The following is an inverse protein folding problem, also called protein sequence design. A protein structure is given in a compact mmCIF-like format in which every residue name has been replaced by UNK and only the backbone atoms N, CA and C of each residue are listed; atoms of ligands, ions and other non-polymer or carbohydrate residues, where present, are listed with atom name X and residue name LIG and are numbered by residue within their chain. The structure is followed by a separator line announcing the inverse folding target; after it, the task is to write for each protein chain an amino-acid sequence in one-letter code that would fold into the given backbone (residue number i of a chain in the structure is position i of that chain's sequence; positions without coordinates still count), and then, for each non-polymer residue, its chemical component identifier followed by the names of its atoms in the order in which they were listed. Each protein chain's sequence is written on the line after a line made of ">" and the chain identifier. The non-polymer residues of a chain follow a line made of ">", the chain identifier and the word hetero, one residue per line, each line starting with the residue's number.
data_IF_360095640498
#
_entry.id   IF_360095640498
#
_cell.length_a   1.000
_cell.length_b   1.000
_cell.length_c   1.000
_cell.angle_alpha   90.00
_cell.angle_beta   90.00
_cell.angle_gamma   90.00
#
_symmetry.space_group_name_H-M   'P 1'
#
loop_
_entity.id
_entity.type
_entity.pdbx_description
1 polymer ?
#
# COMPACT_ATOMS: atom_id res chain seq x y z
N UNK A 1 44.72 -62.00 45.99
CA UNK A 1 43.78 -62.03 45.75
C UNK A 1 42.40 -60.56 45.51
N UNK A 2 43.13 -59.55 44.61
CA UNK A 2 43.06 -58.03 44.51
C UNK A 2 41.52 -58.13 43.91
N UNK A 3 40.34 -57.65 44.89
CA UNK A 3 39.33 -56.69 43.89
C UNK A 3 39.11 -55.25 44.32
N UNK A 4 39.22 -55.53 42.45
CA UNK A 4 39.37 -53.92 41.88
C UNK A 4 37.80 -53.69 41.46
N UNK A 5 37.43 -52.50 42.00
CA UNK A 5 35.74 -51.83 42.57
C UNK A 5 36.48 -51.03 41.35
N UNK A 6 35.48 -50.86 39.70
CA UNK A 6 35.24 -49.57 38.97
C UNK A 6 33.89 -49.69 39.30
N UNK A 7 34.44 -47.71 39.85
CA UNK A 7 32.93 -47.32 39.83
C UNK A 7 32.45 -46.21 38.93
N UNK A 8 31.37 -46.28 38.02
CA UNK A 8 30.78 -45.91 37.22
C UNK A 8 30.74 -44.12 37.51
N UNK A 9 31.53 -43.09 37.26
CA UNK A 9 30.76 -41.94 37.09
C UNK A 9 29.99 -41.75 35.92
N UNK A 10 28.71 -42.04 35.63
CA UNK A 10 27.83 -41.14 34.51
C UNK A 10 28.06 -39.95 34.41
N UNK A 11 28.77 -38.91 33.74
CA UNK A 11 28.54 -37.68 33.57
C UNK A 11 27.30 -37.56 32.60
N UNK A 12 26.21 -37.40 32.81
CA UNK A 12 24.88 -36.46 32.08
C UNK A 12 25.33 -35.64 31.72
N UNK A 13 25.67 -35.78 30.43
CA UNK A 13 25.70 -34.57 29.95
C UNK A 13 24.55 -33.76 29.31
N UNK A 14 23.65 -33.49 29.89
CA UNK A 14 22.30 -32.36 29.46
C UNK A 14 22.49 -31.68 28.09
N UNK A 15 22.32 -31.93 27.49
CA UNK A 15 22.47 -31.33 26.34
C UNK A 15 20.88 -30.19 26.45
N UNK A 16 20.91 -28.95 26.64
CA UNK A 16 20.17 -28.13 26.52
C UNK A 16 19.92 -27.46 24.71
N UNK A 17 19.07 -28.79 24.32
CA UNK A 17 18.66 -28.14 22.72
C UNK A 17 17.56 -26.86 23.45
N UNK A 18 17.95 -25.83 23.37
CA UNK A 18 17.43 -24.73 23.29
C UNK A 18 16.68 -24.43 21.81
N UNK A 19 15.26 -24.63 21.13
CA UNK A 19 15.09 -24.76 20.28
C UNK A 19 14.85 -23.00 19.54
N UNK A 20 15.51 -22.46 19.19
CA UNK A 20 15.28 -21.45 18.49
C UNK A 20 14.54 -21.34 17.50
N UNK A 21 13.09 -21.33 17.90
CA UNK A 21 11.99 -20.37 17.60
C UNK A 21 11.89 -19.61 16.51
N UNK A 22 11.97 -20.06 14.94
CA UNK A 22 11.54 -18.69 14.34
C UNK A 22 10.90 -17.78 14.29
N UNK A 23 11.73 -16.16 15.12
CA UNK A 23 11.09 -15.33 15.11
C UNK A 23 10.08 -15.07 13.83
N UNK A 24 9.04 -15.50 13.49
CA UNK A 24 8.32 -15.03 12.33
C UNK A 24 7.55 -13.48 12.88
N UNK A 25 8.49 -12.97 12.20
CA UNK A 25 8.61 -11.26 11.63
C UNK A 25 7.32 -11.33 11.81
N UNK A 26 6.43 -10.98 13.00
CA UNK A 26 4.53 -10.58 12.98
C UNK A 26 4.70 -9.17 12.10
N UNK A 27 3.86 -9.23 10.57
CA UNK A 27 3.98 -7.87 10.31
C UNK A 27 3.14 -6.96 11.26
N UNK A 28 4.37 -5.58 11.34
CA UNK A 28 3.36 -4.76 12.07
C UNK A 28 1.89 -4.32 12.22
N UNK A 29 1.10 -4.49 12.85
CA UNK A 29 -0.16 -4.32 13.27
C UNK A 29 -0.55 -3.28 13.35
N UNK A 30 -1.65 -2.23 12.73
CA UNK A 30 -1.98 -1.09 12.84
C UNK A 30 -3.25 -0.39 13.94
N UNK A 31 -3.14 0.22 14.40
CA UNK A 31 -4.01 0.82 15.81
C UNK A 31 -4.62 1.97 14.78
N UNK A 32 -6.32 1.90 14.95
CA UNK A 32 -7.10 2.91 14.14
C UNK A 32 -6.85 4.28 15.15
N UNK A 33 -6.88 4.22 16.32
CA UNK A 33 -7.06 5.38 17.04
C UNK A 33 -5.63 5.81 17.74
N UNK A 34 -4.27 5.29 17.19
CA UNK A 34 -3.17 5.99 17.19
C UNK A 34 -2.88 6.65 15.68
N UNK A 35 -3.37 5.87 14.77
CA UNK A 35 -3.29 6.64 13.22
C UNK A 35 -4.13 7.79 13.63
N UNK A 36 -5.17 7.87 14.16
CA UNK A 36 -6.16 9.50 13.79
C UNK A 36 -5.64 10.58 14.33
N UNK A 37 -4.80 9.92 15.73
CA UNK A 37 -3.57 11.41 15.81
C UNK A 37 -2.48 11.62 15.15
N UNK A 38 -1.99 10.69 14.47
CA UNK A 38 -1.21 10.67 13.67
C UNK A 38 -1.47 10.78 11.98
N UNK A 39 -2.68 10.91 11.80
CA UNK A 39 -3.37 12.01 10.72
C UNK A 39 -3.42 12.64 10.46
N UNK A 40 -3.10 13.81 11.30
CA UNK A 40 -3.01 14.98 10.93
C UNK A 40 -2.56 15.78 10.14
N UNK A 41 -1.19 15.19 9.40
CA UNK A 41 -0.09 15.86 8.46
C UNK A 41 -1.05 15.46 7.17
N UNK A 42 -1.52 14.61 7.42
CA UNK A 42 -2.22 13.71 6.14
C UNK A 42 -3.60 14.85 5.62
N UNK A 43 -4.49 15.07 6.60
CA UNK A 43 -5.85 15.87 6.95
C UNK A 43 -5.61 17.03 5.24
N UNK A 44 -4.21 18.07 5.99
CA UNK A 44 -3.86 19.34 5.41
C UNK A 44 -3.83 19.24 3.79
N UNK A 45 -3.69 18.12 3.64
CA UNK A 45 -3.87 17.75 2.00
C UNK A 45 -4.61 16.72 1.65
N UNK A 46 -5.04 15.48 2.07
CA UNK A 46 -5.65 14.61 1.33
C UNK A 46 -7.58 14.75 2.27
N UNK A 47 -7.75 15.48 3.10
CA UNK A 47 -8.75 15.80 3.64
C UNK A 47 -9.39 17.12 3.37
N UNK A 48 -8.93 17.88 2.56
CA UNK A 48 -9.27 18.97 2.04
C UNK A 48 -10.26 18.82 0.28
N UNK A 49 -11.63 18.90 0.28
CA UNK A 49 -12.00 18.82 -0.69
C UNK A 49 -11.87 19.67 -1.72
N UNK A 50 -11.49 19.25 -3.48
CA UNK A 50 -10.68 19.55 -3.92
C UNK A 50 -9.29 20.07 -4.21
N UNK A 51 -8.79 20.21 -3.11
CA UNK A 51 -7.39 20.70 -3.17
C UNK A 51 -6.04 19.88 -3.81
N UNK A 52 -5.17 21.00 -4.44
CA UNK A 52 -4.95 20.48 -5.89
C UNK A 52 -3.59 20.49 -5.42
N UNK A 53 -2.27 19.46 -5.94
CA UNK A 53 -1.32 19.45 -6.20
C UNK A 53 -0.53 20.20 -7.14
N UNK A 54 0.42 20.80 -7.67
CA UNK A 54 0.88 21.83 -8.82
C UNK A 54 1.92 20.67 -9.36
N UNK A 55 2.24 19.48 -9.09
CA UNK A 55 3.44 18.78 -9.33
C UNK A 55 3.14 17.26 -9.25
N UNK A 56 3.75 16.87 -10.90
CA UNK A 56 4.21 17.28 -12.24
C UNK A 56 3.62 18.42 -12.43
N UNK A 57 2.35 18.20 -12.45
CA UNK A 57 1.39 19.31 -13.29
C UNK A 57 -0.04 19.05 -12.31
N UNK A 58 -0.90 20.23 -12.46
CA UNK A 58 -2.28 20.71 -11.55
C UNK A 58 -3.18 19.12 -11.30
N UNK A 59 -3.00 18.87 -10.92
CA UNK A 59 -4.39 17.58 -10.00
C UNK A 59 -5.20 17.68 -8.86
N UNK A 60 -6.38 16.81 -8.66
CA UNK A 60 -6.46 16.90 -7.26
C UNK A 60 -5.98 15.97 -6.55
N UNK A 61 -5.17 16.31 -5.77
CA UNK A 61 -4.78 15.02 -4.31
C UNK A 61 -5.76 13.71 -3.96
N UNK A 62 -4.97 12.79 -3.97
CA UNK A 62 -6.13 11.89 -4.03
C UNK A 62 -6.63 11.22 -2.70
N UNK A 63 -8.12 10.97 -3.38
CA UNK A 63 -8.99 10.64 -2.24
C UNK A 63 -8.41 9.21 -1.33
N UNK A 64 -7.92 9.01 0.27
CA UNK A 64 -7.34 8.19 0.52
C UNK A 64 -8.24 7.37 1.42
N UNK A 65 -8.81 8.12 2.33
CA UNK A 65 -10.36 7.36 2.88
C UNK A 65 -10.81 6.50 2.43
N UNK A 66 -11.06 5.34 3.21
CA UNK A 66 -11.92 3.94 2.78
C UNK A 66 -11.11 2.67 1.44
N UNK A 67 -9.46 3.82 1.48
CA UNK A 67 -8.44 2.75 0.27
C UNK A 67 -8.10 1.78 1.07
N UNK A 68 -7.85 0.23 0.69
CA UNK A 68 -7.12 -0.69 1.73
C UNK A 68 -6.14 -0.12 2.35
N UNK A 69 -6.21 -0.41 3.52
CA UNK A 69 -5.10 -0.29 4.96
C UNK A 69 -3.61 -1.02 4.20
N UNK A 70 -3.62 -2.23 3.31
CA UNK A 70 -2.59 -2.82 2.72
C UNK A 70 -1.57 -1.76 1.89
N UNK A 71 -2.57 -1.75 0.84
CA UNK A 71 -2.48 -0.79 -0.73
C UNK A 71 -1.51 1.20 0.09
N UNK A 72 -2.28 1.47 0.99
CA UNK A 72 -1.93 2.34 1.63
C UNK A 72 -0.69 2.34 2.16
N UNK A 73 -0.29 1.50 3.28
CA UNK A 73 0.88 0.69 3.68
C UNK A 73 2.20 0.92 2.16
N UNK A 74 1.45 -0.26 1.76
CA UNK A 74 2.42 -0.35 0.42
C UNK A 74 3.04 1.10 -0.46
N UNK A 75 2.34 1.84 -0.35
CA UNK A 75 2.40 3.11 -0.99
C UNK A 75 3.39 4.17 -0.55
N UNK A 76 3.15 3.63 0.84
CA UNK A 76 4.11 5.06 1.98
C UNK A 76 5.54 4.14 1.91
N UNK A 77 5.96 2.93 1.89
CA UNK A 77 6.83 2.86 1.28
C UNK A 77 7.91 2.66 0.63
N UNK A 78 7.01 2.41 -0.62
CA UNK A 78 7.19 2.65 -2.22
C UNK A 78 7.68 4.30 -2.44
N UNK A 79 6.80 5.02 -1.74
CA UNK A 79 7.63 6.22 -1.57
C UNK A 79 8.91 6.31 -0.89
N UNK A 80 8.92 6.03 0.44
CA UNK A 80 10.51 5.86 0.85
C UNK A 80 11.41 5.09 -0.12
N UNK A 81 11.15 4.07 -0.38
CA UNK A 81 12.21 3.44 -1.52
C UNK A 81 12.11 3.82 -2.90
N UNK A 82 11.62 5.26 -2.95
CA UNK A 82 11.65 5.86 -4.16
C UNK A 82 11.27 5.01 -5.38
N UNK A 83 10.44 3.62 -5.27
CA UNK A 83 9.43 2.76 -6.31
C UNK A 83 8.65 4.17 -7.08
N UNK A 84 8.16 4.99 -5.78
CA UNK A 84 6.82 5.44 -6.26
C UNK A 84 7.67 7.26 -6.17
N UNK A 85 7.55 8.35 -7.24
CA UNK A 85 8.27 9.36 -7.05
C UNK A 85 7.05 10.08 -7.09
N UNK A 86 7.59 11.53 -5.76
CA UNK A 86 6.35 12.57 -5.45
C UNK A 86 7.39 13.39 -4.36
N UNK A 87 7.93 14.42 -4.56
CA UNK A 87 8.92 14.34 -3.97
C UNK A 87 8.28 15.13 -2.65
N UNK A 88 7.19 15.40 -2.01
CA UNK A 88 6.19 15.74 -1.13
C UNK A 88 5.88 14.87 -0.41
N UNK A 89 5.13 13.77 -0.76
CA UNK A 89 5.13 12.33 -0.48
C UNK A 89 5.90 11.83 -0.15
N UNK A 90 7.20 11.50 -0.93
CA UNK A 90 8.90 11.33 -0.25
C UNK A 90 8.87 11.46 0.93
N UNK A 91 8.58 13.14 1.29
CA UNK A 91 9.07 13.49 2.76
C UNK A 91 8.60 13.32 3.71
N UNK A 92 7.43 13.08 3.12
CA UNK A 92 6.37 12.69 4.52
C UNK A 92 6.06 11.06 5.03
N UNK A 93 6.26 10.40 4.24
CA UNK A 93 6.62 8.49 4.48
C UNK A 93 8.26 8.68 4.52
N UNK A 94 9.39 9.40 4.62
CA UNK A 94 10.44 9.74 4.88
C UNK A 94 10.21 9.66 6.48
N UNK A 95 9.59 10.28 7.25
CA UNK A 95 9.07 11.33 8.62
C UNK A 95 8.54 9.66 8.98
N UNK A 96 7.97 8.82 8.26
CA UNK A 96 7.16 7.52 8.95
C UNK A 96 7.64 6.86 9.52
N UNK A 97 7.63 5.91 10.96
CA UNK A 97 8.17 4.31 11.20
C UNK A 97 7.22 3.31 10.57
N UNK A 98 7.70 2.35 10.36
CA UNK A 98 7.02 1.50 10.20
C UNK A 98 5.62 0.97 11.02
N UNK A 99 5.98 1.56 12.54
CA UNK A 99 4.21 1.50 13.04
C UNK A 99 3.29 2.36 12.63
N UNK A 100 3.89 4.23 12.34
CA UNK A 100 3.11 4.63 12.02
C UNK A 100 2.34 4.62 10.67
N UNK A 101 3.09 3.63 9.65
CA UNK A 101 2.45 3.51 8.70
C UNK A 101 1.72 2.56 8.72
N UNK A 102 2.02 1.93 9.69
CA UNK A 102 0.47 0.80 9.98
C UNK A 102 -0.84 1.15 10.24
N UNK A 103 -0.35 2.05 11.52
CA UNK A 103 -1.40 3.11 12.47
C UNK A 103 -2.59 3.54 11.27
N UNK A 104 -1.77 4.89 10.19
CA UNK A 104 -2.50 5.88 10.07
C UNK A 104 -2.98 4.94 8.53
N UNK A 105 -2.35 3.87 7.94
CA UNK A 105 -3.28 2.84 7.26
C UNK A 105 -4.53 1.95 7.51
N UNK A 106 -4.19 1.71 9.08
CA UNK A 106 -5.51 1.07 9.54
C UNK A 106 -7.04 2.58 10.01
N UNK A 107 -6.33 3.35 9.89
CA UNK A 107 -6.93 4.35 10.17
C UNK A 107 -7.89 5.02 8.88
N UNK A 108 -7.26 4.92 7.58
CA UNK A 108 -7.81 5.52 6.77
C UNK A 108 -8.34 4.39 6.32
N UNK A 109 -8.00 3.24 6.65
CA UNK A 109 -9.09 2.37 5.75
C UNK A 109 -10.34 2.03 6.14
N UNK A 110 -10.42 2.19 7.50
CA UNK A 110 -11.67 2.30 8.35
C UNK A 110 -12.29 3.96 8.38
N UNK A 111 -11.97 4.81 8.18
CA UNK A 111 -12.32 6.43 8.19
C UNK A 111 -13.21 6.53 6.71
N UNK A 112 -13.01 5.40 6.06
CA UNK A 112 -13.91 5.55 4.73
C UNK A 112 -15.04 4.86 5.02
N UNK A 113 -15.30 4.15 5.68
CA UNK A 113 -16.22 3.07 5.26
C UNK A 113 -17.57 3.02 5.91
N UNK A 114 -17.73 4.20 6.16
CA UNK A 114 -19.03 4.92 6.78
C UNK A 114 -19.84 5.58 5.82
N UNK A 115 -21.15 5.24 4.73
CA UNK A 115 -22.26 5.64 4.25
C UNK A 115 -21.17 6.07 2.78
N UNK A 116 -20.39 4.95 2.53
CA UNK A 116 -19.60 5.28 1.17
C UNK A 116 -19.62 4.05 0.61
N UNK A 117 -20.70 3.04 0.61
CA UNK A 117 -20.69 2.16 -0.14
C UNK A 117 -21.17 2.28 -2.00
N UNK A 118 -20.09 2.27 -2.35
CA UNK A 118 -20.31 2.67 -3.82
C UNK A 118 -20.99 1.75 -4.84
N UNK A 119 -22.06 2.78 -5.47
CA UNK A 119 -23.16 2.09 -6.04
C UNK A 119 -22.45 0.48 -6.73
N UNK A 120 -23.02 -0.61 -7.10
CA UNK A 120 -22.68 -1.66 -7.78
C UNK A 120 -21.97 -1.73 -9.43
N UNK A 121 -23.00 -0.44 -9.88
CA UNK A 121 -22.95 -0.28 -11.00
C UNK A 121 -22.04 1.46 -10.92
N UNK A 122 -21.32 1.48 -12.33
CA UNK A 122 -21.30 2.96 -12.46
C UNK A 122 -22.53 3.91 -12.77
N UNK A 123 -22.32 4.87 -12.35
CA UNK A 123 -23.09 6.09 -12.50
C UNK A 123 -23.76 6.20 -14.15
N UNK A 124 -22.54 6.24 -14.99
CA UNK A 124 -22.32 6.74 -16.29
C UNK A 124 -21.32 4.96 -16.94
N UNK A 125 -22.30 4.72 -17.40
CA UNK A 125 -21.43 4.18 -18.92
C UNK A 125 -20.27 4.73 -18.93
N UNK A 126 -19.12 4.02 -19.54
CA UNK A 126 -18.06 4.71 -20.02
C UNK A 126 -17.98 4.77 -21.57
N UNK A 127 -17.15 6.10 -22.34
CA UNK A 127 -17.53 6.09 -23.98
C UNK A 127 -16.62 4.72 -24.54
N UNK A 128 -17.28 4.74 -25.85
CA UNK A 128 -16.59 3.12 -26.49
C UNK A 128 -15.46 3.25 -26.19
N UNK A 129 -14.28 4.25 -26.65
CA UNK A 129 -12.93 4.41 -26.52
C UNK A 129 -12.36 3.40 -24.83
N UNK A 130 -12.80 4.19 -23.93
CA UNK A 130 -13.20 4.13 -22.94
C UNK A 130 -12.99 2.61 -22.30
N UNK A 131 -14.35 1.91 -22.55
CA UNK A 131 -14.40 0.65 -22.73
C UNK A 131 -13.53 -0.46 -23.68
N UNK A 132 -13.09 -0.21 -24.33
CA UNK A 132 -12.12 -0.62 -25.75
C UNK A 132 -10.70 -0.90 -24.93
N UNK A 133 -10.30 0.56 -24.46
CA UNK A 133 -9.23 0.12 -23.54
C UNK A 133 -9.09 -0.11 -22.03
N UNK A 134 -10.03 -0.14 -21.34
CA UNK A 134 -10.56 -1.00 -20.25
C UNK A 134 -10.26 -2.38 -20.61
N UNK A 135 -10.82 -3.32 -21.59
CA UNK A 135 -10.78 -4.68 -22.26
C UNK A 135 -9.61 -4.65 -22.50
N UNK A 136 -8.81 -4.04 -23.61
CA UNK A 136 -7.47 -4.04 -23.46
C UNK A 136 -6.34 -4.40 -22.59
N UNK A 137 -6.91 -3.51 -21.76
CA UNK A 137 -5.72 -3.45 -19.90
C UNK A 137 -6.27 -4.04 -19.17
N UNK A 138 -7.52 -5.17 -19.71
CA UNK A 138 -7.87 -6.06 -18.62
C UNK A 138 -8.18 -5.68 -17.06
N UNK A 139 -8.45 -4.20 -16.96
CA UNK A 139 -8.41 -3.45 -15.65
C UNK A 139 -9.19 -4.04 -14.62
N UNK A 140 -10.70 -4.76 -14.73
CA UNK A 140 -11.57 -5.15 -14.51
C UNK A 140 -11.11 -6.43 -13.41
N UNK A 141 -10.06 -7.26 -14.00
CA UNK A 141 -9.51 -8.62 -13.73
C UNK A 141 -8.47 -8.77 -12.55
N UNK A 142 -8.15 -6.95 -12.06
CA UNK A 142 -7.16 -7.03 -10.70
C UNK A 142 -7.86 -5.63 -10.07
N UNK A 143 -8.77 -5.23 -10.89
CA UNK A 143 -9.40 -4.12 -9.91
C UNK A 143 -10.87 -3.95 -9.61
N UNK A 144 -11.52 -5.31 -9.88
CA UNK A 144 -12.79 -5.89 -10.07
C UNK A 144 -13.56 -5.02 -10.58
N UNK A 145 -14.94 -5.50 -10.94
CA UNK A 145 -15.83 -5.09 -12.23
C UNK A 145 -16.35 -3.74 -11.78
N UNK A 146 -16.19 -3.31 -10.83
CA UNK A 146 -17.02 -1.68 -10.42
C UNK A 146 -15.73 -1.05 -9.87
N UNK A 147 -14.58 -1.23 -10.26
CA UNK A 147 -13.36 -0.62 -9.42
C UNK A 147 -13.22 -0.45 -7.93
N UNK A 148 -14.05 -0.83 -7.33
CA UNK A 148 -14.48 -0.65 -5.98
C UNK A 148 -14.15 -1.87 -5.14
N UNK A 149 -13.28 -3.46 -5.39
CA UNK A 149 -13.21 -4.54 -4.73
C UNK A 149 -12.21 -5.30 -5.56
N UNK A 150 -11.32 -4.22 -5.67
CA UNK A 150 -10.13 -5.40 -6.06
C UNK A 150 -9.90 -6.87 -5.50
N UNK A 151 -9.03 -7.70 -6.50
CA UNK A 151 -8.88 -9.15 -5.92
C UNK A 151 -8.03 -9.37 -4.91
N UNK A 152 -7.07 -8.58 -5.01
CA UNK A 152 -6.36 -8.36 -3.34
C UNK A 152 -6.25 -7.26 -2.84
N UNK A 153 -6.06 -6.65 -1.78
CA UNK A 153 -5.64 -5.92 -0.79
C UNK A 153 -4.34 -4.79 -0.76
N UNK A 154 -3.45 -5.34 -1.89
CA UNK A 154 -2.65 -4.87 -2.26
C UNK A 154 -2.80 -3.73 -3.26
N UNK A 155 -3.89 -3.77 -4.31
CA UNK A 155 -4.24 -3.37 -5.54
C UNK A 155 -5.08 -2.58 -5.35
N UNK A 156 -5.21 -1.19 -5.44
CA UNK A 156 -6.15 0.17 -5.45
C UNK A 156 -7.13 -0.43 -5.50
N UNK A 157 -8.48 0.16 -4.73
CA UNK A 157 -9.66 0.73 -4.81
C UNK A 157 -9.56 1.73 -5.99
N UNK A 158 -10.31 2.50 -7.29
CA UNK A 158 -9.98 3.13 -7.98
C UNK A 158 -11.62 4.15 -8.36
N UNK A 159 -12.61 3.14 -8.09
CA UNK A 159 -13.43 3.59 -7.89
C UNK A 159 -14.31 4.97 -7.13
N UNK A 160 -14.22 6.02 -7.52
CA UNK A 160 -14.50 7.63 -6.91
C UNK A 160 -13.78 8.22 -6.94
N UNK A 161 -12.76 8.00 -7.26
CA UNK A 161 -11.47 8.34 -7.32
C UNK A 161 -11.59 9.96 -8.33
N UNK A 162 -10.14 10.84 -8.11
CA UNK A 162 -10.22 11.99 -8.92
C UNK A 162 -9.57 11.66 -10.40
N UNK A 163 -10.59 11.95 -11.34
CA UNK A 163 -9.86 11.66 -12.80
C UNK A 163 -8.74 11.84 -13.45
N UNK A 164 -8.49 13.51 -12.76
CA UNK A 164 -7.13 14.02 -13.32
C UNK A 164 -5.98 13.19 -12.34
N UNK A 165 -5.71 12.82 -11.40
CA UNK A 165 -5.52 12.11 -10.19
C UNK A 165 -5.23 10.77 -11.06
N UNK A 166 -5.77 9.80 -11.68
CA UNK A 166 -6.08 8.71 -12.13
C UNK A 166 -5.07 8.84 -13.72
N UNK A 167 -5.37 9.96 -14.22
CA UNK A 167 -4.87 10.38 -15.39
C UNK A 167 -3.44 10.34 -15.30
N UNK A 168 -2.77 11.85 -14.47
CA UNK A 168 -1.47 11.88 -13.90
C UNK A 168 -0.72 10.24 -13.05
N UNK A 169 -1.54 9.51 -12.47
CA UNK A 169 -1.17 8.32 -12.08
C UNK A 169 -0.97 7.05 -13.16
N UNK A 170 -1.66 7.12 -14.17
CA UNK A 170 -1.54 6.04 -15.44
C UNK A 170 -0.27 7.00 -16.39
N UNK A 171 0.01 8.07 -16.52
CA UNK A 171 1.39 8.66 -17.07
C UNK A 171 2.18 8.70 -16.14
N UNK A 172 2.64 8.63 -14.72
CA UNK A 172 3.60 8.19 -13.80
C UNK A 172 4.28 6.94 -13.64
N UNK A 173 3.58 5.41 -14.70
CA UNK A 173 3.98 4.24 -15.00
C UNK A 173 4.29 4.38 -16.21
N UNK A 174 4.11 5.22 -16.99
CA UNK A 174 4.95 5.13 -18.09
C UNK A 174 6.22 6.35 -18.09
N UNK A 175 6.17 7.01 -17.40
CA UNK A 175 7.73 7.55 -17.13
C UNK A 175 9.20 6.68 -16.94
N UNK A 176 9.94 7.37 -17.73
CA UNK A 176 10.95 6.97 -17.59
C UNK A 176 11.66 6.96 -16.10
N UNK A 177 12.40 5.18 -16.21
CA UNK A 177 12.95 5.16 -14.46
C UNK A 177 14.18 5.68 -13.71
N UNK A 178 14.42 6.79 -15.13
CA UNK A 178 16.21 7.63 -14.68
C UNK A 178 15.12 8.90 -13.90
N UNK A 179 13.78 9.41 -14.40
CA UNK A 179 13.62 10.68 -13.75
C UNK A 179 13.42 10.37 -12.37
N UNK A 180 14.09 11.35 -12.03
CA UNK A 180 14.41 11.83 -10.08
C UNK A 180 13.11 11.81 -9.38
N UNK A 181 12.24 12.83 -10.28
CA UNK A 181 10.77 13.52 -9.20
C UNK A 181 9.59 12.61 -9.98
N UNK A 182 9.69 11.85 -11.12
CA UNK A 182 8.37 11.51 -11.36
C UNK A 182 8.29 9.89 -11.67
N UNK A 183 7.54 9.23 -11.45
CA UNK A 183 7.14 7.96 -11.81
C UNK A 183 7.16 6.68 -11.10
N UNK A 184 6.60 5.99 -11.77
CA UNK A 184 5.91 4.34 -9.90
C UNK A 184 6.57 2.92 -11.18
N UNK A 185 7.32 2.69 -10.35
CA UNK A 185 8.27 1.51 -10.83
C UNK A 185 7.11 0.50 -10.18
N UNK A 186 6.24 -0.15 -11.25
CA UNK A 186 5.68 -1.33 -11.16
C UNK A 186 5.55 -2.16 -12.48
N UNK A 187 6.01 -3.49 -12.33
CA UNK A 187 6.00 -4.61 -13.87
C UNK A 187 5.02 -4.27 -14.46
N UNK A 188 3.66 -4.66 -13.55
CA UNK A 188 2.20 -5.09 -14.28
C UNK A 188 1.25 -3.61 -14.38
N UNK A 189 1.34 -2.41 -13.86
CA UNK A 189 0.44 -1.53 -14.20
C UNK A 189 1.96 -0.63 -15.10
N UNK A 190 3.07 -0.66 -15.64
CA UNK A 190 4.00 -0.32 -16.42
C UNK A 190 3.75 -0.93 -17.61
N UNK A 191 3.86 -2.36 -17.46
CA UNK A 191 3.72 -2.86 -19.00
C UNK A 191 2.31 -2.52 -19.16
N UNK A 192 0.79 -2.61 -18.84
CA UNK A 192 -0.54 -2.21 -19.02
C UNK A 192 -0.77 -0.64 -20.03
N UNK A 193 0.11 0.38 -18.68
CA UNK A 193 -0.07 1.49 -19.00
C UNK A 193 0.93 2.20 -20.41
N UNK A 194 1.87 1.12 -20.62
CA UNK A 194 2.45 1.72 -22.25
C UNK A 194 2.05 0.64 -23.57
N UNK A 195 1.33 0.20 -23.33
CA UNK A 195 -0.19 -0.22 -24.33
C UNK A 195 -0.40 0.64 -25.20
#
# INVERSE_FOLDING_TARGET
>A
KMKTTLSPTFAALALLLTAALPAQAQGVTGDVRAGQSKAAMCIGCHGIQGYQSTFPEVYKVPRIAGQSGKYIALSLESYKKGDRKHPTMRGIADSLSEQDIADVSAYYEQHGKKGTELPAKPGREPSVQVAELLKKGACVSCHGDNFAKPIDPSYPKIAGQHADYLFVALKSYKADARNANVGRNNAIMGGIAKQ
#
